data_IF_668345374075
#
_entry.id   IF_668345374075
#
_cell.length_a   1.000
_cell.length_b   1.000
_cell.length_c   1.000
_cell.angle_alpha   90.00
_cell.angle_beta   90.00
_cell.angle_gamma   90.00
#
_symmetry.space_group_name_H-M   'P 1'
#
loop_
_entity.id
_entity.type
_entity.pdbx_description
1 polymer ?
#
# COMPACT_ATOMS: atom_id res chain seq x y z
N UNK A 1 -10.34 -5.62 20.42
CA UNK A 1 -10.50 -5.04 21.93
C UNK A 1 -9.65 -3.64 22.07
N UNK A 2 -8.18 -3.80 21.62
CA UNK A 2 -6.78 -3.14 21.46
C UNK A 2 -7.10 -1.79 20.65
N UNK A 3 -7.46 -2.33 19.60
CA UNK A 3 -7.67 -1.10 18.32
C UNK A 3 -8.84 0.23 19.22
N UNK A 4 -10.07 -0.54 19.82
CA UNK A 4 -11.03 0.24 20.34
C UNK A 4 -10.05 1.09 21.42
N UNK A 5 -9.25 0.39 22.15
CA UNK A 5 -8.58 1.49 23.16
C UNK A 5 -8.08 2.00 22.87
N UNK A 6 -7.29 1.89 22.14
CA UNK A 6 -6.13 2.84 21.41
C UNK A 6 -6.69 4.00 20.62
N UNK A 7 -8.07 3.73 19.75
CA UNK A 7 -8.99 4.64 19.93
C UNK A 7 -9.73 5.98 20.83
N UNK A 8 -9.61 5.05 21.95
CA UNK A 8 -10.34 5.81 22.99
C UNK A 8 -8.93 6.59 23.85
N UNK A 9 -7.80 6.30 24.14
CA UNK A 9 -6.54 7.14 24.21
C UNK A 9 -6.61 8.39 22.99
N UNK A 10 -6.09 8.15 22.35
CA UNK A 10 -6.70 9.45 21.01
C UNK A 10 -7.80 10.47 21.36
N UNK A 11 -8.81 9.95 21.56
CA UNK A 11 -9.90 10.60 21.78
C UNK A 11 -9.45 11.83 23.78
N UNK A 12 -8.95 10.72 24.00
CA UNK A 12 -8.74 11.70 25.27
C UNK A 12 -7.80 12.26 25.23
N UNK A 13 -6.76 11.82 24.79
CA UNK A 13 -5.19 13.21 24.43
C UNK A 13 -5.90 14.54 23.64
N UNK A 14 -6.93 14.13 22.71
CA UNK A 14 -7.64 15.09 21.72
C UNK A 14 -8.26 16.04 22.61
N UNK A 15 -9.39 15.35 23.69
CA UNK A 15 -9.93 16.69 25.01
C UNK A 15 -9.05 17.31 25.38
N UNK A 16 -7.52 17.14 25.54
CA UNK A 16 -6.58 17.27 26.56
C UNK A 16 -6.08 19.04 26.12
N UNK A 17 -5.36 18.38 24.64
CA UNK A 17 -5.05 18.75 23.72
C UNK A 17 -5.52 20.25 22.43
N UNK A 18 -6.98 20.13 22.64
CA UNK A 18 -7.76 20.92 21.73
C UNK A 18 -7.58 22.28 22.09
N UNK A 19 -7.22 23.02 20.93
CA UNK A 19 -7.13 24.46 21.06
C UNK A 19 -8.42 24.91 19.61
N UNK A 20 -9.47 25.22 20.52
CA UNK A 20 -10.35 26.19 19.51
C UNK A 20 -9.92 27.39 18.95
N UNK A 21 -8.89 27.91 19.01
CA UNK A 21 -8.64 29.61 18.79
C UNK A 21 -7.69 28.53 16.99
N UNK A 22 -7.45 27.49 17.14
CA UNK A 22 -6.37 26.99 15.62
C UNK A 22 -7.16 27.16 14.41
N UNK A 23 -9.08 27.33 14.76
CA UNK A 23 -9.85 27.21 12.94
C UNK A 23 -10.22 25.81 12.72
N UNK A 24 -10.10 24.74 13.36
CA UNK A 24 -10.35 23.68 13.33
C UNK A 24 -11.40 23.01 14.72
N UNK A 25 -12.47 22.19 13.63
CA UNK A 25 -13.72 21.63 14.92
C UNK A 25 -13.05 20.34 15.95
N UNK A 26 -13.58 20.81 16.95
CA UNK A 26 -13.00 19.20 17.88
C UNK A 26 -13.30 18.09 17.35
N UNK A 27 -14.19 17.76 15.91
CA UNK A 27 -14.14 17.00 15.72
C UNK A 27 -13.87 16.14 14.60
N UNK A 28 -13.55 17.15 14.01
CA UNK A 28 -11.78 16.96 12.89
C UNK A 28 -10.81 16.90 13.66
N UNK A 29 -10.28 18.10 14.48
CA UNK A 29 -9.11 17.35 15.89
C UNK A 29 -8.93 16.02 16.20
N UNK A 30 -10.24 15.71 16.77
CA UNK A 30 -10.13 14.24 17.56
C UNK A 30 -10.57 12.79 16.13
N UNK A 31 -10.79 13.18 15.61
CA UNK A 31 -10.71 12.21 14.50
C UNK A 31 -8.85 11.52 13.89
N UNK A 32 -8.21 13.15 13.22
CA UNK A 32 -7.27 12.62 12.81
C UNK A 32 -6.40 12.24 14.39
N UNK A 33 -6.66 12.31 15.71
CA UNK A 33 -6.03 11.70 16.38
C UNK A 33 -6.00 10.58 16.90
N UNK A 34 -7.95 10.00 16.75
CA UNK A 34 -8.31 8.74 16.97
C UNK A 34 -7.34 7.77 15.91
N UNK A 35 -7.60 8.43 14.89
CA UNK A 35 -7.12 7.66 13.78
C UNK A 35 -5.46 7.22 13.89
N UNK A 36 -4.82 8.36 13.88
CA UNK A 36 -3.47 8.23 14.41
C UNK A 36 -2.81 7.21 15.86
N UNK A 37 -3.62 7.56 16.79
CA UNK A 37 -3.15 6.49 17.80
C UNK A 37 -3.81 5.16 17.37
N UNK A 38 -4.91 4.47 16.60
CA UNK A 38 -5.33 3.02 16.24
C UNK A 38 -4.14 2.72 15.16
N UNK A 39 -3.96 3.79 14.28
CA UNK A 39 -2.71 3.04 12.98
C UNK A 39 -1.00 2.74 14.03
N UNK A 40 -0.85 3.64 14.94
CA UNK A 40 -0.12 3.45 15.84
C UNK A 40 0.33 2.43 16.59
N UNK A 41 -1.22 2.25 16.88
CA UNK A 41 -1.52 0.45 17.78
C UNK A 41 -0.95 -0.63 16.71
N UNK A 42 -1.72 -0.46 15.58
CA UNK A 42 -1.71 -1.39 14.20
C UNK A 42 0.20 -1.81 14.03
N UNK A 43 0.40 -0.45 14.37
CA UNK A 43 2.27 -0.80 13.38
C UNK A 43 2.83 -1.24 14.99
N UNK A 44 2.77 -1.34 16.14
CA UNK A 44 3.12 -1.82 17.18
C UNK A 44 2.97 -3.30 17.20
N UNK A 45 1.31 -3.95 16.74
CA UNK A 45 1.37 -4.87 16.67
C UNK A 45 2.56 -5.81 15.26
N UNK A 46 2.42 -5.08 14.84
CA UNK A 46 3.36 -5.17 13.28
C UNK A 46 4.65 -5.04 13.45
N UNK A 47 4.93 -6.37 13.72
CA UNK A 47 6.59 -6.09 14.19
C UNK A 47 7.06 -6.84 12.73
N UNK A 48 6.92 -6.06 11.57
CA UNK A 48 7.71 -6.25 10.08
C UNK A 48 9.48 -6.00 10.43
N UNK A 49 9.94 -7.14 10.09
CA UNK A 49 11.60 -6.84 10.79
C UNK A 49 12.17 -5.80 9.11
N UNK A 50 12.94 -4.69 9.51
CA UNK A 50 13.91 -4.17 9.16
C UNK A 50 14.43 -4.66 7.70
N UNK A 51 14.26 -5.97 7.75
CA UNK A 51 14.90 -6.61 6.50
C UNK A 51 13.58 -6.61 5.51
N UNK A 52 12.77 -6.92 6.06
CA UNK A 52 11.49 -6.83 4.59
C UNK A 52 11.46 -5.63 3.97
N UNK A 53 11.11 -4.27 4.85
CA UNK A 53 11.71 -3.25 4.23
C UNK A 53 12.68 -2.60 2.99
N UNK A 54 13.30 -3.91 3.44
CA UNK A 54 14.59 -3.19 3.05
C UNK A 54 14.61 -3.74 1.47
N UNK A 55 13.93 -5.51 1.58
CA UNK A 55 14.05 -6.03 0.45
C UNK A 55 12.91 -5.51 -0.28
N UNK A 56 11.71 -5.40 0.43
CA UNK A 56 10.55 -4.57 -0.57
C UNK A 56 11.47 -3.56 -1.43
N UNK A 57 12.20 -2.28 -0.98
CA UNK A 57 12.65 -1.44 -1.77
C UNK A 57 13.84 -2.16 -3.04
N UNK A 58 14.14 -2.70 -2.77
CA UNK A 58 14.98 -3.70 -3.43
C UNK A 58 14.80 -4.55 -4.57
N UNK A 59 13.42 -4.88 -4.14
CA UNK A 59 12.94 -5.60 -5.12
C UNK A 59 12.11 -4.54 -6.27
N UNK A 60 11.42 -3.32 -5.43
CA UNK A 60 10.68 -2.39 -6.29
C UNK A 60 12.00 -1.68 -7.39
N UNK A 61 13.02 -1.58 -6.87
CA UNK A 61 14.11 -0.84 -7.39
C UNK A 61 14.55 -1.93 -8.66
N UNK A 62 14.77 -3.22 -8.54
CA UNK A 62 14.98 -4.19 -9.74
C UNK A 62 13.94 -4.44 -10.74
N UNK A 63 13.11 -4.29 -10.49
CA UNK A 63 11.48 -4.19 -11.13
C UNK A 63 11.59 -3.16 -12.50
N UNK A 64 12.19 -1.91 -12.09
CA UNK A 64 12.00 -0.75 -12.56
C UNK A 64 13.39 -0.68 -13.62
N UNK A 65 14.43 -1.23 -12.76
CA UNK A 65 15.98 -1.10 -13.38
C UNK A 65 15.82 -2.32 -14.95
N UNK A 66 14.90 -3.54 -14.26
CA UNK A 66 14.53 -4.32 -15.47
C UNK A 66 13.91 -3.66 -16.75
N UNK A 67 12.78 -3.29 -16.59
CA UNK A 67 11.75 -2.48 -17.08
C UNK A 67 12.21 -1.15 -18.15
N UNK A 68 12.71 -0.58 -17.52
CA UNK A 68 13.45 0.51 -18.13
C UNK A 68 14.53 0.01 -19.18
N UNK A 69 15.48 -0.68 -18.65
CA UNK A 69 16.17 -1.92 -19.39
C UNK A 69 15.58 -2.50 -20.49
N UNK A 70 14.64 -2.78 -20.70
CA UNK A 70 13.38 -3.79 -21.86
C UNK A 70 12.68 -3.51 -22.69
N UNK A 71 12.13 -1.90 -22.09
CA UNK A 71 10.72 -1.47 -22.21
C UNK A 71 9.75 -2.33 -22.08
N UNK A 72 9.31 -3.34 -21.67
CA UNK A 72 8.47 -4.11 -21.19
C UNK A 72 8.44 -4.81 -19.52
N UNK A 73 7.38 -5.33 -19.14
CA UNK A 73 7.28 -5.79 -18.19
C UNK A 73 7.94 -6.95 -17.55
N UNK A 74 8.93 -6.71 -16.44
CA UNK A 74 9.81 -7.66 -15.78
C UNK A 74 9.24 -8.83 -15.54
N UNK A 75 10.31 -9.88 -16.05
CA UNK A 75 9.52 -11.68 -15.88
C UNK A 75 10.67 -11.67 -14.37
N UNK A 76 10.14 -12.56 -12.91
CA UNK A 76 10.64 -12.71 -12.16
C UNK A 76 12.10 -13.11 -12.35
N UNK A 77 12.37 -14.24 -13.20
CA UNK A 77 13.54 -14.81 -13.17
C UNK A 77 14.76 -13.56 -13.86
N UNK A 78 14.62 -12.25 -14.27
CA UNK A 78 15.21 -10.65 -14.85
C UNK A 78 15.34 -10.39 -13.45
N UNK A 79 14.07 -10.31 -12.86
CA UNK A 79 14.26 -9.38 -11.29
C UNK A 79 15.03 -9.82 -10.40
N UNK A 80 14.87 -11.43 -10.17
CA UNK A 80 16.15 -12.24 -9.57
C UNK A 80 17.17 -11.62 -10.23
N UNK A 81 17.51 -12.48 -11.32
CA UNK A 81 19.22 -12.14 -11.52
C UNK A 81 19.80 -10.67 -11.41
N UNK A 82 18.95 -9.57 -12.06
CA UNK A 82 19.29 -8.56 -11.53
C UNK A 82 19.79 -7.82 -9.95
N UNK A 83 18.81 -8.49 -8.65
CA UNK A 83 18.92 -8.22 -7.22
C UNK A 83 19.80 -9.31 -7.18
N UNK A 84 20.98 -10.13 -8.20
CA UNK A 84 21.64 -11.46 -7.62
C UNK A 84 21.12 -12.52 -7.15
N UNK A 85 19.78 -12.62 -7.01
CA UNK A 85 19.27 -13.77 -5.84
C UNK A 85 19.43 -14.88 -6.98
N UNK A 86 18.66 -16.07 -5.96
CA UNK A 86 18.36 -17.11 -7.39
C UNK A 86 16.80 -16.99 -6.93
N UNK A 87 16.02 -17.38 -8.01
CA UNK A 87 14.38 -17.26 -8.11
C UNK A 87 13.32 -18.17 -7.24
N UNK A 88 14.29 -18.72 -6.53
CA UNK A 88 13.67 -19.57 -4.94
C UNK A 88 13.60 -18.40 -3.82
N UNK A 89 15.04 -17.55 -3.78
CA UNK A 89 14.83 -16.30 -2.87
C UNK A 89 14.06 -15.30 -2.98
N UNK A 90 14.09 -14.98 -4.45
CA UNK A 90 13.35 -14.09 -5.16
C UNK A 90 11.80 -13.89 -4.57
N UNK A 91 11.14 -15.09 -4.56
CA UNK A 91 9.77 -16.05 -4.32
C UNK A 91 9.84 -15.85 -2.55
N UNK A 92 10.77 -16.18 -1.94
CA UNK A 92 10.91 -16.22 -0.40
C UNK A 92 10.60 -14.42 -0.04
N UNK A 93 11.28 -13.68 -0.74
CA UNK A 93 11.21 -12.58 -0.39
C UNK A 93 9.83 -11.47 -0.65
N UNK A 94 9.45 -11.98 -1.74
CA UNK A 94 8.35 -11.53 -2.23
C UNK A 94 6.92 -12.26 -1.26
N UNK A 95 7.42 -13.36 -0.50
CA UNK A 95 6.25 -14.08 0.52
C UNK A 95 6.12 -13.73 1.56
N UNK A 96 7.54 -13.41 2.51
CA UNK A 96 7.91 -12.44 3.67
C UNK A 96 7.30 -11.05 4.14
N UNK A 97 7.54 -10.46 2.48
CA UNK A 97 6.65 -9.18 2.12
C UNK A 97 5.12 -9.31 2.42
N UNK A 98 4.66 -10.51 2.61
CA UNK A 98 3.02 -10.59 2.01
C UNK A 98 2.75 -11.04 3.45
N UNK A 99 3.19 -12.20 3.90
CA UNK A 99 2.98 -12.57 5.09
C UNK A 99 3.06 -11.18 6.21
N UNK A 100 3.48 -10.07 6.18
CA UNK A 100 3.82 -9.47 7.00
C UNK A 100 2.88 -8.16 6.80
N UNK A 101 2.63 -7.96 5.63
CA UNK A 101 1.64 -6.88 5.41
C UNK A 101 0.17 -6.79 4.32
N UNK A 102 -0.81 -7.12 3.85
CA UNK A 102 -1.48 -6.44 3.42
C UNK A 102 -0.70 -4.99 2.63
N UNK A 103 0.32 -4.85 1.47
CA UNK A 103 0.44 -3.56 1.78
C UNK A 103 -0.16 -2.79 1.50
N UNK A 104 -0.93 -1.69 2.60
CA UNK A 104 -1.77 -0.96 1.97
C UNK A 104 -1.62 0.40 1.40
N UNK A 105 -2.22 1.21 0.52
CA UNK A 105 -1.82 2.31 -0.59
C UNK A 105 -1.05 3.41 0.32
N UNK A 106 -0.73 3.16 1.62
CA UNK A 106 0.24 4.24 2.73
C UNK A 106 1.64 3.73 2.15
N UNK A 107 1.77 2.30 2.13
CA UNK A 107 2.68 1.76 1.57
C UNK A 107 3.50 2.00 0.18
N UNK A 108 2.79 2.89 -0.26
CA UNK A 108 3.23 3.22 -1.94
C UNK A 108 4.13 4.38 -1.44
N UNK A 109 3.74 5.33 -0.34
CA UNK A 109 4.45 5.97 -0.30
C UNK A 109 3.26 7.60 -0.28
N UNK A 110 2.44 7.44 -0.25
CA UNK A 110 1.39 8.51 -0.45
C UNK A 110 1.02 9.11 0.62
N UNK A 111 0.71 10.00 1.07
CA UNK A 111 0.42 10.41 1.93
C UNK A 111 -0.96 10.41 2.01
N UNK A 112 -1.68 10.06 3.82
CA UNK A 112 -2.89 10.10 3.66
C UNK A 112 -3.89 11.32 2.93
N UNK A 113 -3.15 12.32 3.34
CA UNK A 113 -4.41 13.36 3.05
C UNK A 113 -3.67 13.69 1.47
N UNK A 114 -3.48 12.61 -0.05
CA UNK A 114 -3.71 12.38 -0.93
C UNK A 114 -4.99 12.06 -1.18
N UNK A 115 -5.33 11.03 -0.54
CA UNK A 115 -6.35 9.85 -0.61
C UNK A 115 -7.60 10.92 -0.01
N UNK A 116 -8.26 11.89 -0.62
CA UNK A 116 -9.19 12.05 0.10
C UNK A 116 -10.42 11.10 0.16
N UNK A 117 -10.66 10.90 1.58
CA UNK A 117 -12.50 10.59 1.76
C UNK A 117 -13.11 11.14 1.24
N UNK A 118 -14.29 10.59 0.53
CA UNK A 118 -15.30 10.84 -0.51
C UNK A 118 -16.30 11.79 0.47
N UNK A 119 -15.99 11.75 1.87
CA UNK A 119 -17.19 12.46 3.03
C UNK A 119 -16.48 13.83 3.42
N UNK A 120 -15.22 13.96 3.07
CA UNK A 120 -14.20 15.34 3.88
C UNK A 120 -14.71 16.22 2.84
N UNK A 121 -15.94 16.66 3.05
CA UNK A 121 -16.29 18.20 1.96
C UNK A 121 -16.31 19.04 2.69
N UNK A 122 -15.21 19.25 3.43
CA UNK A 122 -14.82 20.33 4.49
C UNK A 122 -13.31 21.14 4.65
N UNK A 123 -13.06 21.68 3.49
CA UNK A 123 -12.78 22.90 3.76
C UNK A 123 -11.13 23.16 3.71
N UNK A 124 -10.74 21.95 2.70
CA UNK A 124 -9.47 21.85 2.03
C UNK A 124 -8.72 22.31 0.61
N UNK A 125 -8.33 23.20 0.51
CA UNK A 125 -7.99 23.82 -0.70
C UNK A 125 -8.01 23.31 -1.86
N UNK A 126 -8.55 24.07 -3.62
CA UNK A 126 -8.43 23.00 -4.42
C UNK A 126 -6.86 22.83 -4.80
N UNK A 127 -6.47 22.43 -3.92
CA UNK A 127 -4.70 22.55 -5.00
C UNK A 127 -4.17 20.53 -4.29
N UNK A 128 -4.94 20.23 -2.91
CA UNK A 128 -5.47 18.91 -2.55
C UNK A 128 -5.99 17.93 -3.25
N UNK A 129 -7.31 18.32 -3.43
CA UNK A 129 -8.28 17.68 -4.35
C UNK A 129 -7.93 17.24 -5.98
N UNK A 130 -7.30 18.45 -6.51
CA UNK A 130 -6.70 18.39 -7.63
C UNK A 130 -5.43 17.26 -7.57
N UNK A 131 -4.71 17.35 -6.70
CA UNK A 131 -3.45 16.30 -6.78
C UNK A 131 -4.01 14.44 -6.31
N UNK A 132 -5.03 14.99 -5.20
CA UNK A 132 -5.82 13.72 -5.46
C UNK A 132 -6.07 12.85 -6.53
N UNK A 133 -6.59 13.85 -7.06
CA UNK A 133 -7.37 13.29 -8.31
C UNK A 133 -6.76 12.84 -9.60
N UNK A 134 -5.41 13.64 -9.80
CA UNK A 134 -4.20 13.42 -10.44
C UNK A 134 -3.86 12.33 -10.35
N UNK A 135 -3.09 12.14 -8.89
CA UNK A 135 -2.69 10.56 -8.28
C UNK A 135 -4.05 9.43 -8.50
N UNK A 136 -5.07 9.28 -8.49
CA UNK A 136 -6.28 8.58 -8.94
C UNK A 136 -6.23 7.99 -10.43
N UNK A 137 -5.96 9.63 -11.09
CA UNK A 137 -6.02 8.51 -12.84
C UNK A 137 -4.92 7.66 -12.82
N UNK A 138 -3.70 8.46 -12.72
CA UNK A 138 -2.29 7.77 -12.67
C UNK A 138 -2.02 6.52 -12.04
N UNK A 139 -2.95 6.41 -10.78
CA UNK A 139 -2.91 5.02 -10.57
C UNK A 139 -3.69 3.66 -11.35
N UNK A 140 -5.10 4.73 -11.52
CA UNK A 140 -5.76 3.77 -12.69
C UNK A 140 -5.30 2.77 -14.21
N UNK A 141 -4.10 4.05 -14.24
CA UNK A 141 -3.53 4.02 -16.09
C UNK A 141 -2.86 3.34 -15.32
N UNK A 142 -1.98 3.04 -14.18
CA UNK A 142 -0.74 2.10 -13.78
C UNK A 142 -1.37 0.73 -13.89
N UNK A 143 -2.32 0.62 -12.99
CA UNK A 143 -3.19 -0.51 -12.85
C UNK A 143 -3.64 -1.08 -14.26
N UNK A 144 -4.09 -0.30 -15.06
CA UNK A 144 -4.50 -0.99 -16.54
C UNK A 144 -3.75 -1.11 -17.43
N UNK A 145 -2.03 -0.99 -17.01
CA UNK A 145 -0.78 -1.46 -17.80
C UNK A 145 -0.24 -2.62 -16.55
N UNK A 146 -0.80 -3.32 -16.20
CA UNK A 146 -0.12 -4.01 -15.13
C UNK A 146 -0.26 -5.37 -16.20
N UNK A 147 0.36 -6.87 -16.37
CA UNK A 147 0.43 -7.49 -16.94
C UNK A 147 -1.12 -8.09 -16.17
N UNK A 148 -1.31 -9.09 -17.11
CA UNK A 148 -2.89 -9.70 -17.08
C UNK A 148 -3.15 -10.24 -15.60
N UNK A 149 -1.80 -11.15 -15.68
CA UNK A 149 -2.42 -11.92 -14.40
C UNK A 149 -2.33 -11.01 -13.07
N UNK A 150 -1.46 -10.12 -12.60
CA UNK A 150 -1.29 -9.04 -12.04
C UNK A 150 -2.48 -8.56 -11.67
N UNK A 151 -3.38 -7.86 -13.12
CA UNK A 151 -4.18 -6.76 -12.82
C UNK A 151 -5.48 -7.69 -12.59
N UNK A 152 -5.43 -9.42 -13.16
CA UNK A 152 -6.42 -10.33 -12.23
C UNK A 152 -6.58 -10.34 -11.09
N UNK A 153 -5.45 -10.44 -10.35
CA UNK A 153 -5.41 -11.14 -8.96
C UNK A 153 -5.95 -9.89 -8.03
N UNK A 154 -5.66 -8.58 -8.43
CA UNK A 154 -5.88 -7.09 -7.62
C UNK A 154 -7.41 -6.59 -7.90
N UNK A 155 -8.18 -7.44 -9.27
CA UNK A 155 -9.37 -6.87 -9.25
C UNK A 155 -10.31 -8.19 -8.44
N UNK A 156 -9.72 -9.29 -8.41
CA UNK A 156 -10.42 -10.22 -7.95
C UNK A 156 -10.44 -10.22 -5.87
N UNK A 157 -9.44 -9.37 -5.48
CA UNK A 157 -8.74 -9.16 -4.09
C UNK A 157 -9.67 -7.74 -3.53
N UNK A 158 -9.78 -6.83 -4.49
CA UNK A 158 -10.17 -5.62 -4.11
C UNK A 158 -11.83 -5.34 -4.74
N UNK A 159 -11.73 -5.89 -6.05
CA UNK A 159 -13.19 -5.13 -6.44
C UNK A 159 -14.29 -6.44 -5.95
N UNK A 160 -13.75 -7.68 -6.15
CA UNK A 160 -15.04 -9.06 -5.99
C UNK A 160 -14.03 -9.61 -4.10
N UNK A 161 -13.52 -8.79 -3.27
CA UNK A 161 -13.14 -9.07 -1.74
C UNK A 161 -13.33 -10.44 -1.96
N UNK A 162 -12.40 -11.21 -2.73
CA UNK A 162 -12.26 -13.14 -2.46
C UNK A 162 -10.52 -12.41 -1.60
N UNK A 163 -10.66 -13.63 -1.23
CA UNK A 163 -9.32 -13.95 -0.25
C UNK A 163 -8.37 -14.62 -1.04
N UNK A 164 -7.15 -14.82 -0.33
CA UNK A 164 -6.06 -15.27 -1.46
C UNK A 164 -6.22 -16.79 -1.94
N UNK A 165 -6.97 -17.28 -1.18
CA UNK A 165 -7.22 -19.17 -1.23
C UNK A 165 -8.04 -19.02 -2.30
N UNK A 166 -9.45 -18.54 -2.12
CA UNK A 166 -10.42 -18.51 -2.98
C UNK A 166 -10.24 -18.05 -4.70
N UNK A 167 -9.14 -16.94 -4.48
CA UNK A 167 -8.26 -16.39 -5.92
C UNK A 167 -7.60 -17.63 -6.42
N UNK A 168 -6.75 -18.44 -5.49
CA UNK A 168 -6.05 -19.56 -5.94
C UNK A 168 -6.81 -20.63 -6.40
N UNK A 169 -8.23 -20.71 -6.07
CA UNK A 169 -9.36 -22.18 -6.36
C UNK A 169 -9.95 -21.34 -7.85
N UNK A 170 -10.25 -20.37 -8.00
CA UNK A 170 -10.21 -19.23 -9.27
C UNK A 170 -9.14 -19.47 -10.60
N UNK A 171 -7.91 -19.48 -9.94
CA UNK A 171 -6.90 -19.37 -11.00
C UNK A 171 -6.04 -20.99 -11.13
N UNK A 172 -6.68 -21.52 -10.39
CA UNK A 172 -5.91 -23.16 -10.06
C UNK A 172 -4.55 -22.89 -9.52
N UNK A 173 -4.37 -22.13 -8.73
CA UNK A 173 -2.82 -21.73 -8.31
C UNK A 173 -2.56 -22.28 -6.96
N UNK A 174 -1.94 -22.34 -6.52
CA UNK A 174 -1.65 -22.05 -4.66
C UNK A 174 -1.96 -20.60 -4.18
N UNK A 175 -2.48 -20.79 -2.88
CA UNK A 175 -2.71 -19.47 -2.18
C UNK A 175 -1.10 -19.08 -2.25
N UNK A 176 0.12 -19.60 -1.82
CA UNK A 176 1.02 -19.05 -2.14
C UNK A 176 1.54 -18.25 -3.50
N UNK A 177 1.25 -18.80 -4.63
CA UNK A 177 1.29 -18.55 -5.50
C UNK A 177 0.52 -16.52 -5.70
N UNK A 178 -0.38 -16.65 -5.30
CA UNK A 178 -1.63 -16.02 -5.34
C UNK A 178 -0.82 -14.77 -4.49
N UNK A 179 -0.20 -14.74 -3.49
CA UNK A 179 0.38 -14.03 -2.36
C UNK A 179 1.59 -13.12 -3.17
N UNK A 180 2.70 -14.68 -3.91
CA UNK A 180 3.69 -13.88 -4.73
C UNK A 180 3.42 -12.71 -5.73
N UNK A 181 2.05 -13.12 -6.55
CA UNK A 181 1.66 -12.69 -7.77
C UNK A 181 0.96 -10.99 -7.14
N UNK A 182 0.48 -11.13 -5.93
CA UNK A 182 -0.36 -9.99 -5.28
C UNK A 182 0.79 -9.09 -4.87
N UNK A 183 1.99 -9.22 -4.41
CA UNK A 183 3.35 -8.57 -3.90
C UNK A 183 3.62 -8.20 -5.19
N UNK A 184 4.28 -9.26 -5.92
CA UNK A 184 4.84 -8.79 -7.06
C UNK A 184 4.28 -7.14 -8.05
N UNK A 185 2.67 -7.06 -7.89
CA UNK A 185 2.04 -6.38 -8.35
C UNK A 185 1.98 -5.07 -7.86
N UNK A 186 2.00 -5.12 -6.41
CA UNK A 186 2.23 -4.02 -5.16
C UNK A 186 3.49 -3.41 -5.35
N UNK A 187 4.61 -4.42 -5.87
CA UNK A 187 6.06 -3.57 -5.76
C UNK A 187 6.50 -2.99 -7.30
N UNK A 188 5.74 -3.38 -8.26
CA UNK A 188 5.41 -3.05 -9.09
C UNK A 188 4.29 -1.15 -9.69
N UNK A 189 3.66 -1.48 -8.79
CA UNK A 189 3.18 -0.17 -8.71
C UNK A 189 3.69 1.25 -8.14
N UNK A 190 4.78 0.22 -7.07
CA UNK A 190 5.04 1.29 -5.74
C UNK A 190 6.37 1.49 -6.75
N UNK A 191 7.22 1.10 -7.89
CA UNK A 191 8.30 1.26 -8.88
C UNK A 191 7.86 2.48 -9.99
N UNK A 192 6.20 2.18 -10.13
CA UNK A 192 5.98 3.21 -11.30
C UNK A 192 5.24 4.75 -10.47
N UNK A 193 4.84 4.47 -9.36
CA UNK A 193 4.38 5.66 -8.76
C UNK A 193 5.15 6.16 -7.84
N UNK A 194 6.89 5.57 -7.86
CA UNK A 194 7.91 6.57 -7.42
C UNK A 194 7.81 8.13 -7.14
N UNK A 195 7.38 8.40 -8.55
CA UNK A 195 7.34 10.18 -8.53
C UNK A 195 6.67 11.13 -8.04
N UNK A 196 5.54 10.07 -7.65
CA UNK A 196 4.47 10.67 -7.23
C UNK A 196 4.43 10.79 -5.54
N UNK A 197 6.01 10.79 -4.82
CA UNK A 197 5.80 10.75 -3.41
C UNK A 197 7.01 11.90 -3.30
N UNK A 198 6.50 13.23 -3.71
CA UNK A 198 6.84 14.56 -3.30
C UNK A 198 6.00 14.94 -1.86
#
# INVERSE_FOLDING_TARGET
DDLIQAGMIGLLEASRNFDGSKGASFETYAGIRIRGAMLDEIRRGDWVPRSVHRNSRAIAEAIENVEQAHGRDARDTEVAANMGVSLGEYHAMLQDVSCGKIIGIEDLGVSEDVIGHPDDASGHGGFDDLAAERFQDALAEHIARLPEREALVLSLYYDEELNLREIGEVLSVSESRVSQIHSQAMHRLRARLRDWNL
#
